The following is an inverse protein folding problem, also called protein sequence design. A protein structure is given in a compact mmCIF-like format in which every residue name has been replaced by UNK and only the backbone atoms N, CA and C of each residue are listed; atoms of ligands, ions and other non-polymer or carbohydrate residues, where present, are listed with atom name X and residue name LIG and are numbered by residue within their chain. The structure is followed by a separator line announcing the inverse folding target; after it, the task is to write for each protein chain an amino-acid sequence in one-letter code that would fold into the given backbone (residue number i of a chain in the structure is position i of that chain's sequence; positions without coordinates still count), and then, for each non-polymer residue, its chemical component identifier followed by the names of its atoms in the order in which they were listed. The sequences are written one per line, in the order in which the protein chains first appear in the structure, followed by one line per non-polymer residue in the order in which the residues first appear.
data_IF_722982465858
#
_entry.id   IF_722982465858
#
_cell.length_a   1.000
_cell.length_b   1.000
_cell.length_c   1.000
_cell.angle_alpha   90.00
_cell.angle_beta   90.00
_cell.angle_gamma   90.00
#
_symmetry.space_group_name_H-M   'P 1'
#
loop_
_entity.id
_entity.type
_entity.pdbx_description
1 polymer ?
#
# COMPACT_ATOMS: atom_id res chain seq x y z
N UNK A 1 16.48 -23.56 -55.58
CA UNK A 1 15.57 -24.36 -54.40
C UNK A 1 16.42 -24.52 -53.40
N UNK A 2 16.61 -23.80 -52.16
CA UNK A 2 16.01 -24.41 -51.32
C UNK A 2 15.16 -22.95 -50.35
N UNK A 3 13.89 -23.35 -50.15
CA UNK A 3 12.95 -22.35 -48.69
C UNK A 3 13.39 -21.97 -47.89
N UNK A 4 13.10 -20.29 -47.41
CA UNK A 4 13.09 -19.82 -46.68
C UNK A 4 12.42 -20.83 -45.63
N UNK A 5 12.69 -20.64 -44.07
CA UNK A 5 12.27 -21.52 -42.80
C UNK A 5 12.26 -20.07 -42.14
N UNK A 6 11.32 -19.45 -41.68
CA UNK A 6 10.92 -18.74 -40.70
C UNK A 6 10.95 -19.35 -39.49
N UNK A 7 11.79 -18.87 -38.32
CA UNK A 7 11.63 -19.48 -37.73
C UNK A 7 10.51 -18.18 -36.63
N UNK A 8 8.87 -18.84 -36.50
CA UNK A 8 8.22 -18.01 -35.68
C UNK A 8 8.41 -18.40 -34.23
N UNK A 9 9.36 -17.61 -33.77
CA UNK A 9 9.29 -17.17 -32.10
C UNK A 9 9.10 -16.15 -31.79
N UNK A 10 7.61 -15.12 -32.44
CA UNK A 10 7.63 -13.88 -31.92
C UNK A 10 6.56 -13.96 -30.55
N UNK A 11 6.86 -14.50 -29.62
CA UNK A 11 6.12 -14.12 -28.27
C UNK A 11 5.67 -12.85 -28.41
N UNK A 12 4.41 -12.24 -28.83
CA UNK A 12 3.94 -11.09 -28.65
C UNK A 12 3.78 -10.90 -26.91
N UNK A 13 5.22 -10.33 -26.72
CA UNK A 13 5.00 -9.80 -25.25
C UNK A 13 3.79 -9.43 -25.22
N UNK A 14 2.96 -9.23 -23.73
CA UNK A 14 1.94 -8.28 -23.35
C UNK A 14 2.42 -7.23 -23.72
N UNK A 15 1.76 -6.00 -24.40
CA UNK A 15 2.08 -5.08 -24.28
C UNK A 15 1.66 -3.83 -23.19
N UNK A 16 2.49 -3.05 -22.86
CA UNK A 16 2.58 -2.62 -21.36
C UNK A 16 2.31 -0.47 -21.63
N UNK A 17 1.56 -0.21 -20.97
CA UNK A 17 1.47 1.25 -21.24
C UNK A 17 1.87 1.59 -19.55
N UNK A 18 2.14 2.71 -19.90
CA UNK A 18 2.53 3.36 -18.46
C UNK A 18 2.35 4.37 -18.44
N UNK A 19 1.53 4.92 -16.80
CA UNK A 19 1.27 6.85 -16.85
C UNK A 19 2.10 7.12 -15.61
N UNK A 20 2.54 8.07 -15.34
CA UNK A 20 2.86 8.87 -14.31
C UNK A 20 2.15 9.85 -13.48
N UNK A 21 1.85 10.21 -12.53
CA UNK A 21 0.96 10.87 -11.64
C UNK A 21 2.29 11.44 -10.84
N UNK A 22 2.11 12.62 -10.55
CA UNK A 22 3.09 13.92 -9.60
C UNK A 22 2.18 13.54 -8.25
N UNK A 23 3.49 13.82 -6.97
CA UNK A 23 3.16 13.83 -5.71
C UNK A 23 2.25 14.60 -5.95
N UNK A 24 2.34 16.11 -6.10
CA UNK A 24 1.10 17.25 -6.17
C UNK A 24 -0.36 16.81 -6.88
N UNK A 25 -0.41 16.02 -7.76
CA UNK A 25 -1.38 15.65 -8.16
C UNK A 25 -1.72 14.18 -7.56
N UNK A 26 -1.48 13.28 -6.41
CA UNK A 26 -1.63 12.74 -6.15
C UNK A 26 -2.34 13.27 -4.58
N UNK A 27 -1.55 14.06 -3.88
CA UNK A 27 -2.03 14.91 -2.31
C UNK A 27 -3.10 15.66 -3.01
N UNK A 28 -3.37 16.07 -4.39
CA UNK A 28 -4.51 17.23 -4.72
C UNK A 28 -5.76 15.96 -4.48
N UNK A 29 -5.45 14.89 -4.92
CA UNK A 29 -6.67 13.65 -5.12
C UNK A 29 -7.11 13.18 -3.99
N UNK A 30 -5.79 13.09 -2.92
CA UNK A 30 -5.81 12.70 -1.28
C UNK A 30 -6.70 13.58 -0.55
N UNK A 31 -6.30 15.38 -1.22
CA UNK A 31 -7.25 16.19 -0.11
C UNK A 31 -8.58 16.32 -0.48
N UNK A 32 -9.20 16.17 -1.96
CA UNK A 32 -10.69 15.79 -2.60
C UNK A 32 -10.88 14.89 -2.13
N UNK A 33 -10.32 13.83 -1.89
CA UNK A 33 -11.01 12.74 -1.44
C UNK A 33 -11.38 12.78 -0.10
N UNK A 34 -10.68 13.58 1.00
CA UNK A 34 -10.75 13.63 2.46
C UNK A 34 -11.63 14.56 2.53
N UNK A 35 -11.88 15.58 2.04
CA UNK A 35 -13.17 16.78 1.64
C UNK A 35 -14.32 16.26 1.34
N UNK A 36 -14.42 15.08 0.71
CA UNK A 36 -15.70 14.40 0.10
C UNK A 36 -15.82 13.32 1.44
N UNK A 37 -15.24 12.98 2.30
CA UNK A 37 -15.56 12.40 2.71
C UNK A 37 -15.74 12.95 4.11
N UNK A 38 -15.52 14.49 4.62
CA UNK A 38 -15.87 14.86 5.41
C UNK A 38 -14.62 14.60 6.89
N UNK A 39 -13.49 14.53 6.35
CA UNK A 39 -12.29 14.14 6.93
C UNK A 39 -11.32 14.97 6.98
N UNK A 40 -11.64 16.08 6.31
CA UNK A 40 -10.45 17.30 6.35
C UNK A 40 -11.36 18.54 6.08
N UNK A 41 -11.01 19.94 5.99
CA UNK A 41 -11.68 20.96 5.86
C UNK A 41 -10.75 22.06 5.57
N UNK A 42 -10.97 23.21 4.53
CA UNK A 42 -9.83 23.99 4.45
C UNK A 42 -9.95 25.37 5.96
N UNK A 43 -8.46 25.13 6.04
CA UNK A 43 -8.51 26.09 6.88
C UNK A 43 -8.76 27.65 7.04
N UNK A 44 -9.75 27.77 7.73
CA UNK A 44 -10.54 29.60 7.33
C UNK A 44 -9.01 30.62 7.74
N UNK A 45 -8.71 31.14 6.29
CA UNK A 45 -7.92 32.62 6.40
C UNK A 45 -6.76 32.00 5.97
N UNK A 46 -6.44 30.90 5.52
CA UNK A 46 -4.73 30.38 5.48
C UNK A 46 -5.05 29.53 3.56
N UNK A 47 -5.21 30.07 2.60
CA UNK A 47 -5.33 29.55 1.07
C UNK A 47 -4.36 28.38 1.39
N UNK A 48 -4.63 27.20 0.77
CA UNK A 48 -3.74 25.86 0.48
C UNK A 48 -3.57 25.40 1.78
N UNK A 49 -4.03 25.79 3.14
CA UNK A 49 -3.87 24.43 4.30
C UNK A 49 -5.38 24.43 4.59
N UNK A 50 -5.30 23.06 4.97
CA UNK A 50 -6.35 21.96 5.86
C UNK A 50 -6.35 21.53 6.82
N UNK A 51 -7.17 20.97 7.60
CA UNK A 51 -7.27 20.37 9.17
C UNK A 51 -7.90 19.59 8.87
N UNK A 52 -7.30 18.42 9.40
CA UNK A 52 -7.86 17.03 9.46
C UNK A 52 -9.24 17.03 10.47
N UNK A 53 -10.42 16.68 9.86
CA UNK A 53 -11.42 16.85 11.34
C UNK A 53 -11.61 15.47 11.66
N UNK A 54 -10.85 14.29 11.23
CA UNK A 54 -11.74 12.80 11.34
C UNK A 54 -10.67 12.50 10.82
N UNK A 55 -9.66 11.61 11.93
CA UNK A 55 -8.40 11.12 11.67
C UNK A 55 -8.35 9.15 11.36
N UNK A 56 -9.46 8.99 11.85
CA UNK A 56 -10.10 7.56 11.70
C UNK A 56 -10.13 7.80 9.67
N UNK A 57 -10.57 8.39 9.10
CA UNK A 57 -10.90 8.46 7.77
C UNK A 57 -10.24 9.18 7.08
N UNK A 58 -9.50 10.02 8.02
CA UNK A 58 -7.55 10.37 6.75
C UNK A 58 -7.00 9.10 7.03
N UNK A 59 -6.95 8.08 7.45
CA UNK A 59 -6.27 7.12 8.10
C UNK A 59 -5.42 6.71 6.30
N UNK A 60 -3.81 6.62 6.04
CA UNK A 60 -3.79 6.44 5.13
C UNK A 60 -3.95 4.68 4.37
N UNK A 61 -4.43 3.98 5.03
CA UNK A 61 -5.16 2.73 4.89
C UNK A 61 -6.42 2.79 4.68
N UNK A 62 -7.47 3.93 4.66
CA UNK A 62 -8.61 4.22 4.39
C UNK A 62 -8.32 4.99 3.10
N UNK A 63 -8.10 6.23 2.87
CA UNK A 63 -7.88 7.31 2.14
C UNK A 63 -7.42 6.99 1.02
N UNK A 64 -6.09 6.60 1.05
CA UNK A 64 -5.14 6.34 0.12
C UNK A 64 -6.19 5.25 -0.72
N UNK A 65 -6.30 4.07 -0.61
CA UNK A 65 -7.31 2.56 -1.40
C UNK A 65 -8.60 3.48 -1.90
N UNK A 66 -9.16 4.59 -1.77
CA UNK A 66 -10.29 5.41 -2.52
C UNK A 66 -9.93 5.87 -3.40
N UNK A 67 -9.24 6.74 -3.37
CA UNK A 67 -8.13 7.42 -4.75
C UNK A 67 -7.66 6.31 -5.72
N UNK A 68 -6.84 5.39 -5.15
CA UNK A 68 -6.01 4.50 -5.99
C UNK A 68 -7.10 3.67 -7.05
N UNK A 69 -8.13 2.77 -6.33
CA UNK A 69 -9.19 1.82 -6.93
C UNK A 69 -9.66 2.22 -7.93
N UNK A 70 -10.32 3.76 -8.34
CA UNK A 70 -10.19 4.25 -9.69
C UNK A 70 -9.21 3.94 -11.18
N UNK A 71 -8.22 4.00 -10.22
CA UNK A 71 -7.43 3.41 -11.10
C UNK A 71 -6.99 2.29 -11.56
N UNK A 72 -6.68 1.60 -10.41
CA UNK A 72 -7.11 0.09 -10.70
C UNK A 72 -8.26 -0.60 -10.91
N UNK A 73 -9.63 -0.29 -11.07
CA UNK A 73 -10.73 -0.72 -12.01
C UNK A 73 -10.54 -0.69 -13.71
N UNK A 74 -9.15 0.36 -13.69
CA UNK A 74 -9.17 0.63 -14.95
C UNK A 74 -7.90 -0.23 -15.47
N UNK A 75 -6.95 -0.82 -14.62
CA UNK A 75 -6.63 -1.85 -14.82
C UNK A 75 -4.81 -1.20 -14.55
N UNK A 76 -4.90 -0.25 -13.78
CA UNK A 76 -3.17 0.56 -13.65
C UNK A 76 -2.93 -0.09 -12.60
N UNK A 77 -1.71 0.15 -12.23
CA UNK A 77 -1.07 -0.91 -11.04
C UNK A 77 0.07 0.03 -10.68
N UNK A 78 0.09 0.24 -9.31
CA UNK A 78 1.23 0.59 -8.93
C UNK A 78 2.60 0.03 -9.35
N UNK A 79 3.54 -0.04 -10.18
CA UNK A 79 5.13 -0.21 -9.96
C UNK A 79 6.05 0.22 -9.05
N UNK A 80 6.08 1.35 -9.01
CA UNK A 80 7.06 2.33 -8.12
C UNK A 80 6.88 3.81 -7.89
N UNK A 81 7.52 4.01 -6.81
CA UNK A 81 7.59 5.37 -6.94
C UNK A 81 9.01 6.03 -6.29
N UNK A 82 9.20 7.11 -7.44
CA UNK A 82 10.19 7.89 -7.43
C UNK A 82 10.50 8.86 -6.48
N UNK A 83 11.77 8.65 -5.98
CA UNK A 83 12.49 10.05 -5.54
C UNK A 83 12.25 11.08 -6.39
N UNK A 84 11.63 11.26 -7.47
CA UNK A 84 11.69 12.66 -8.12
C UNK A 84 10.31 13.04 -7.98
N UNK A 85 9.99 12.76 -6.50
CA UNK A 85 8.34 12.61 -6.39
C UNK A 85 7.23 12.55 -7.59
N UNK A 86 7.54 11.18 -7.88
CA UNK A 86 6.25 10.73 -9.05
C UNK A 86 5.64 9.08 -9.31
N UNK A 87 4.91 8.82 -8.84
CA UNK A 87 4.17 7.82 -8.58
C UNK A 87 3.94 7.00 -10.46
N UNK A 88 4.47 5.36 -10.58
CA UNK A 88 4.56 5.39 -11.77
C UNK A 88 3.73 4.18 -11.94
N UNK A 89 2.61 4.27 -12.89
CA UNK A 89 1.98 2.73 -13.07
C UNK A 89 1.97 2.34 -14.15
N UNK A 90 1.67 0.88 -14.41
CA UNK A 90 1.50 0.31 -15.22
C UNK A 90 0.96 -0.53 -16.17
N UNK A 91 0.26 -0.63 -16.78
CA UNK A 91 -0.96 -1.57 -17.28
C UNK A 91 -0.64 -2.14 -18.53
N UNK A 92 -1.02 -3.51 -17.89
CA UNK A 92 -0.94 -4.83 -19.18
C UNK A 92 -1.92 -4.72 -20.27
N UNK A 93 -1.98 -5.58 -20.94
CA UNK A 93 -2.87 -5.62 -22.34
C UNK A 93 -3.10 -6.49 -22.95
N UNK A 94 -4.20 -7.72 -21.97
CA UNK A 94 -5.67 -6.76 -22.20
C UNK A 94 -5.49 -6.18 -20.57
N UNK A 95 -6.22 -4.92 -20.36
CA UNK A 95 -6.02 -4.41 -18.58
C UNK A 95 -7.09 -5.69 -17.71
N UNK A 96 -6.43 -5.59 -16.44
CA UNK A 96 -7.53 -6.61 -15.94
C UNK A 96 -7.28 -6.25 -14.27
N UNK A 97 -8.70 -5.12 -13.93
CA UNK A 97 -8.91 -4.60 -12.90
C UNK A 97 -8.30 -5.40 -11.57
N UNK A 98 -8.04 -4.14 -10.64
CA UNK A 98 -7.24 -4.58 -9.12
C UNK A 98 -8.10 -3.53 -8.71
N UNK A 99 -7.96 -4.46 -7.23
CA UNK A 99 -7.94 -3.36 -6.11
C UNK A 99 -7.25 -3.19 -5.04
N UNK A 100 -7.15 -1.96 -4.55
CA UNK A 100 -5.68 -1.60 -3.94
C UNK A 100 -6.17 -1.50 -2.30
N UNK A 101 -5.08 -2.08 -1.36
CA UNK A 101 -5.21 -1.83 -0.29
C UNK A 101 -3.37 -1.60 0.24
N UNK A 102 -3.92 -0.40 1.12
CA UNK A 102 -2.29 0.49 1.70
C UNK A 102 -1.89 0.18 3.50
N UNK A 103 -0.99 0.16 3.28
CA UNK A 103 -0.66 -0.02 5.14
C UNK A 103 0.65 1.43 5.14
N UNK A 104 0.61 1.64 6.63
CA UNK A 104 1.71 2.35 6.96
C UNK A 104 2.85 1.01 8.14
N UNK A 105 4.10 1.55 7.94
CA UNK A 105 4.71 0.85 9.20
C UNK A 105 3.72 0.58 10.26
N UNK A 106 2.99 1.47 11.19
CA UNK A 106 2.56 1.27 12.48
C UNK A 106 1.91 0.58 11.88
N UNK A 107 0.56 -0.04 10.98
CA UNK A 107 -0.39 -0.85 10.36
C UNK A 107 0.51 -2.56 11.01
N UNK A 108 1.38 -2.25 10.07
CA UNK A 108 1.94 -3.46 10.26
C UNK A 108 2.80 -3.90 11.61
N UNK A 109 3.35 -2.95 12.28
CA UNK A 109 3.61 -2.77 14.09
C UNK A 109 3.01 -3.60 14.70
N UNK A 110 1.38 -2.66 14.47
CA UNK A 110 0.15 -3.21 15.31
C UNK A 110 -0.15 -4.97 14.93
N UNK A 111 0.05 -4.90 13.38
CA UNK A 111 -0.22 -6.69 13.39
C UNK A 111 0.87 -7.58 13.77
N UNK A 112 2.08 -7.58 13.80
CA UNK A 112 2.86 -7.62 14.49
C UNK A 112 2.97 -8.31 15.85
N UNK A 113 2.80 -6.81 16.67
CA UNK A 113 2.45 -7.21 18.24
C UNK A 113 1.18 -8.22 18.50
N UNK A 114 0.50 -8.08 17.80
CA UNK A 114 -0.69 -8.56 17.62
C UNK A 114 -0.34 -10.38 17.40
N UNK A 115 0.60 -10.78 16.79
CA UNK A 115 1.12 -11.78 16.52
C UNK A 115 1.59 -12.53 16.80
N UNK A 116 2.66 -11.39 17.27
CA UNK A 116 3.81 -12.36 18.75
C UNK A 116 3.46 -12.64 20.11
N UNK A 117 2.02 -11.41 20.28
CA UNK A 117 1.56 -11.68 21.12
C UNK A 117 0.84 -13.21 21.36
N UNK A 118 -0.11 -13.11 20.59
CA UNK A 118 -0.28 -14.89 20.32
C UNK A 118 -0.18 -15.81 20.16
N UNK A 119 1.63 -15.45 19.29
CA UNK A 119 2.70 -16.38 19.59
C UNK A 119 3.25 -17.16 20.81
N UNK A 120 2.86 -15.94 22.39
CA UNK A 120 3.65 -16.29 22.91
C UNK A 120 5.17 -15.56 23.56
N UNK A 121 5.38 -15.11 22.20
CA UNK A 121 6.40 -14.64 22.13
C UNK A 121 6.67 -12.60 22.37
N UNK A 122 5.52 -12.33 22.53
CA UNK A 122 5.34 -11.05 23.47
C UNK A 122 4.56 -11.67 24.78
N UNK A 123 5.09 -10.77 25.71
CA UNK A 123 3.95 -11.18 27.10
C UNK A 123 3.35 -9.56 27.69
N UNK A 124 2.27 -9.25 27.56
CA UNK A 124 1.93 -8.19 28.09
C UNK A 124 1.68 -8.27 29.66
N UNK A 125 2.73 -7.86 30.70
CA UNK A 125 2.39 -7.49 32.07
C UNK A 125 1.55 -6.88 32.67
N UNK A 126 2.29 -5.55 32.93
CA UNK A 126 1.56 -4.65 33.76
C UNK A 126 1.14 -3.23 32.67
N UNK A 127 0.55 -2.27 33.08
CA UNK A 127 0.46 -0.79 32.53
C UNK A 127 1.25 -0.19 33.40
N UNK A 128 2.34 0.59 32.76
CA UNK A 128 3.12 1.77 33.16
C UNK A 128 2.47 2.69 32.88
N UNK A 129 1.23 3.51 33.71
CA UNK A 129 0.10 4.23 33.04
C UNK A 129 -0.62 4.21 32.00
N UNK A 130 -0.53 4.94 30.93
CA UNK A 130 -1.74 4.71 29.91
C UNK A 130 -0.87 3.69 28.66
N UNK A 131 0.56 3.16 29.27
CA UNK A 131 1.47 2.60 28.10
C UNK A 131 1.34 1.26 28.15
N UNK A 132 0.75 0.00 27.46
CA UNK A 132 1.53 -1.25 27.95
C UNK A 132 3.08 -1.67 28.23
N UNK A 133 2.90 -1.94 28.92
CA UNK A 133 5.28 -2.86 29.37
C UNK A 133 4.57 -4.04 28.66
N UNK A 134 5.61 -4.39 27.80
CA UNK A 134 5.58 -5.56 26.91
C UNK A 134 6.73 -6.11 27.26
N UNK A 135 7.12 -7.61 27.79
CA UNK A 135 8.22 -8.30 27.41
C UNK A 135 8.45 -8.88 26.35
N UNK A 136 9.74 -9.04 25.54
CA UNK A 136 9.90 -10.04 24.70
C UNK A 136 10.92 -11.29 25.21
N UNK A 137 9.27 -12.30 25.26
CA UNK A 137 9.78 -13.66 26.02
C UNK A 137 10.75 -14.43 25.23
N UNK A 138 10.76 -14.37 23.48
CA UNK A 138 11.05 -14.69 22.66
C UNK A 138 12.14 -13.86 21.54
N UNK A 139 13.37 -13.54 21.72
CA UNK A 139 13.64 -12.44 20.94
C UNK A 139 13.80 -12.87 19.33
N UNK A 140 13.51 -14.46 19.13
CA UNK A 140 14.05 -15.03 18.26
C UNK A 140 12.83 -14.91 17.34
N UNK A 141 11.75 -15.44 17.84
CA UNK A 141 10.88 -15.21 17.27
C UNK A 141 10.15 -13.79 16.86
N UNK A 142 10.56 -12.55 17.90
CA UNK A 142 10.60 -11.57 17.78
C UNK A 142 11.33 -10.64 16.40
N UNK A 143 11.92 -11.34 15.85
CA UNK A 143 12.74 -10.75 14.96
C UNK A 143 12.05 -10.12 13.51
N UNK A 144 12.21 -8.99 12.92
CA UNK A 144 11.39 -8.50 11.85
C UNK A 144 11.51 -9.50 10.76
N UNK A 145 12.55 -10.59 10.82
CA UNK A 145 13.06 -11.12 9.85
C UNK A 145 12.13 -12.06 9.31
N UNK A 146 11.55 -12.74 10.69
CA UNK A 146 10.69 -14.06 10.81
C UNK A 146 9.31 -13.19 10.63
N UNK A 147 9.12 -11.76 11.76
CA UNK A 147 7.18 -11.19 11.23
C UNK A 147 6.79 -10.94 10.12
N UNK A 148 7.81 -9.93 9.39
CA UNK A 148 7.41 -9.36 8.58
C UNK A 148 7.34 -10.55 7.12
N UNK A 149 7.85 -11.21 6.54
CA UNK A 149 7.67 -12.49 5.79
C UNK A 149 6.04 -13.22 6.30
N UNK A 150 5.98 -13.71 7.72
CA UNK A 150 4.82 -14.24 7.62
C UNK A 150 3.26 -13.09 7.76
N UNK A 151 3.76 -11.91 7.88
CA UNK A 151 2.93 -10.95 7.65
C UNK A 151 2.46 -10.68 6.57
N UNK A 152 3.39 -10.49 5.52
CA UNK A 152 3.02 -10.98 3.97
C UNK A 152 2.59 -12.42 3.13
N UNK A 153 2.90 -13.33 4.17
CA UNK A 153 2.46 -14.54 3.93
C UNK A 153 0.55 -14.45 3.68
N UNK A 154 0.58 -14.05 4.86
CA UNK A 154 -1.10 -14.22 5.61
C UNK A 154 -1.78 -13.36 4.34
N UNK A 155 -1.20 -11.39 4.24
CA UNK A 155 -1.87 -10.60 3.01
C UNK A 155 -1.96 -11.83 1.62
N UNK A 156 -0.96 -12.81 1.46
CA UNK A 156 -0.71 -13.20 0.19
C UNK A 156 -1.81 -14.63 0.04
N UNK A 157 -1.98 -14.98 1.00
CA UNK A 157 -3.41 -15.75 1.44
C UNK A 157 -4.71 -15.26 1.33
N UNK A 158 -4.29 -14.04 1.86
CA UNK A 158 -5.94 -13.34 1.07
C UNK A 158 -5.98 -12.93 -0.45
N UNK A 159 -4.71 -13.10 -0.83
CA UNK A 159 -4.89 -12.52 -2.62
C UNK A 159 -4.01 -11.48 -2.75
N UNK A 160 -3.76 -10.98 -1.77
CA UNK A 160 -2.66 -9.65 -1.31
C UNK A 160 -1.64 -9.68 -2.50
N UNK A 161 -1.32 -9.11 -3.10
CA UNK A 161 -0.02 -9.02 -3.59
C UNK A 161 0.68 -7.47 -3.28
N UNK A 162 2.15 -7.61 -2.57
CA UNK A 162 2.82 -6.21 -2.35
C UNK A 162 3.14 -5.74 -3.64
N UNK A 163 3.13 -4.41 -4.56
CA UNK A 163 2.93 -4.05 -5.78
C UNK A 163 4.13 -2.91 -5.85
N UNK A 164 4.26 -1.91 -4.81
CA UNK A 164 5.35 -0.72 -4.65
C UNK A 164 5.75 -0.66 -2.90
N UNK A 165 6.56 0.37 -2.93
CA UNK A 165 6.84 0.35 -1.45
C UNK A 165 7.45 1.83 -1.85
N UNK A 166 6.79 2.79 -1.05
CA UNK A 166 7.26 4.58 -0.88
C UNK A 166 7.51 4.10 0.38
N UNK A 167 9.14 4.17 0.41
CA UNK A 167 10.30 4.88 1.38
C UNK A 167 9.68 3.94 2.76
N UNK A 168 10.09 4.67 3.71
CA UNK A 168 9.55 4.20 4.95
C UNK A 168 7.99 4.71 4.87
N UNK A 169 7.65 4.96 4.64
CA UNK A 169 6.37 5.87 4.64
C UNK A 169 4.82 4.83 4.18
N UNK A 170 4.77 3.79 2.94
CA UNK A 170 3.64 3.15 2.40
C UNK A 170 3.81 1.83 2.13
N UNK A 171 2.99 1.03 2.48
CA UNK A 171 3.61 -0.59 1.31
C UNK A 171 1.92 -0.48 0.79
N UNK A 172 2.16 -0.32 -0.83
CA UNK A 172 1.19 -0.85 -1.67
C UNK A 172 0.57 -1.89 -2.01
N UNK A 173 0.23 -2.63 -1.92
CA UNK A 173 -0.63 -4.26 -2.37
C UNK A 173 -2.14 -3.66 -3.37
N UNK A 174 -1.92 -5.00 -4.22
CA UNK A 174 -2.94 -5.01 -5.10
C UNK A 174 -3.39 -6.50 -5.41
N UNK A 175 -5.51 -6.54 -5.57
CA UNK A 175 -5.76 -7.92 -5.91
C UNK A 175 -6.26 -7.93 -7.54
N UNK A 176 -6.46 -8.76 -7.61
CA UNK A 176 -7.48 -8.85 -8.93
C UNK A 176 -8.79 -8.58 -8.53
N UNK A 177 -9.78 -8.03 -9.18
CA UNK A 177 -10.94 -8.02 -9.15
C UNK A 177 -12.10 -9.68 -9.74
#
# INVERSE_FOLDING_TARGET
MAKSKPSAGGGKGRSVAYKVVTVSELDRMVYDELVRENAARAESGEPGRYVITNKKLAHSGVVMPKVLNPLGKKGWVLEAVNKMECYIFSRAQPAVAVEYKVLTPADLDRSAVLKLEKSGALALHHFEGQTPAMEVVDASAAKIQNVLPALLEELADEGWRLSAVSGPQLYFFTRPV
#
